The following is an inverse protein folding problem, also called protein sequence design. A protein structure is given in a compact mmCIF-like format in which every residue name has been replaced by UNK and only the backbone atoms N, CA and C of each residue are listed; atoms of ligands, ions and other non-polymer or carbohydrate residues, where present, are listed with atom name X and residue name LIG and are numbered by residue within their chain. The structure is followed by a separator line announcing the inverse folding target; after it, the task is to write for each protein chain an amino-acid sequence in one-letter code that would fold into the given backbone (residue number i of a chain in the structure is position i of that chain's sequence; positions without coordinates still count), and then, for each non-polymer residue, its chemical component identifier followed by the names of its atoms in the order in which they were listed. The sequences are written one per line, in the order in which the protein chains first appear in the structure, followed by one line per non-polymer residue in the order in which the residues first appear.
data_IF_312023454065
#
_entry.id   IF_312023454065
#
_cell.length_a   1.000
_cell.length_b   1.000
_cell.length_c   1.000
_cell.angle_alpha   90.00
_cell.angle_beta   90.00
_cell.angle_gamma   90.00
#
_symmetry.space_group_name_H-M   'P 1'
#
loop_
_entity.id
_entity.type
_entity.pdbx_description
1 polymer ?
#
# COMPACT_ATOMS: atom_id res chain seq x y z
N UNK A 1 -22.85 -15.60 -59.41
CA UNK A 1 -22.23 -16.03 -58.78
C UNK A 1 -20.57 -16.10 -59.03
N UNK A 2 -20.15 -15.57 -57.73
CA UNK A 2 -18.87 -14.38 -57.75
C UNK A 2 -17.27 -15.21 -57.40
N UNK A 3 -16.39 -14.58 -57.54
CA UNK A 3 -15.18 -15.88 -57.72
C UNK A 3 -14.20 -15.42 -56.35
N UNK A 4 -13.73 -16.32 -55.93
CA UNK A 4 -12.84 -16.39 -54.45
C UNK A 4 -11.29 -16.20 -55.27
N UNK A 5 -11.04 -14.92 -54.99
CA UNK A 5 -9.09 -15.10 -54.94
C UNK A 5 -8.64 -15.09 -53.98
N UNK A 6 -7.34 -16.20 -53.54
CA UNK A 6 -6.63 -16.19 -52.68
C UNK A 6 -5.74 -15.02 -52.42
N UNK A 7 -4.66 -14.80 -51.77
CA UNK A 7 -3.55 -13.92 -51.99
C UNK A 7 -2.71 -14.44 -50.79
N UNK A 8 -1.65 -14.76 -50.75
CA UNK A 8 -0.60 -15.57 -50.00
C UNK A 8 -0.28 -14.29 -49.22
N UNK A 9 0.16 -15.03 -48.17
CA UNK A 9 1.92 -13.50 -47.24
C UNK A 9 2.97 -13.82 -47.41
N UNK A 10 3.33 -12.98 -47.73
CA UNK A 10 5.52 -12.98 -46.98
C UNK A 10 5.94 -13.06 -45.80
N UNK A 11 6.63 -13.79 -45.44
CA UNK A 11 7.40 -13.16 -44.54
C UNK A 11 8.62 -12.65 -44.64
N UNK A 12 8.89 -11.70 -43.49
CA UNK A 12 10.68 -11.72 -43.06
C UNK A 12 11.83 -12.38 -42.84
N UNK A 13 12.71 -12.06 -43.72
CA UNK A 13 13.41 -12.86 -43.34
C UNK A 13 14.94 -12.42 -42.21
N UNK A 14 15.40 -13.62 -41.54
CA UNK A 14 16.68 -13.68 -40.74
C UNK A 14 17.72 -13.09 -40.96
N UNK A 15 18.29 -12.21 -40.22
CA UNK A 15 20.31 -11.09 -40.79
C UNK A 15 20.66 -11.94 -39.44
N UNK A 16 21.92 -12.55 -39.78
CA UNK A 16 23.00 -12.92 -38.57
C UNK A 16 24.21 -11.71 -38.64
N UNK A 17 24.61 -12.11 -36.94
CA UNK A 17 25.92 -11.26 -36.16
C UNK A 17 26.66 -10.92 -37.57
N UNK A 18 27.34 -9.64 -36.46
CA UNK A 18 28.81 -8.89 -36.62
C UNK A 18 29.68 -8.77 -35.15
N UNK A 19 30.58 -9.32 -35.17
CA UNK A 19 31.15 -9.51 -33.55
C UNK A 19 32.04 -8.54 -34.09
N UNK A 20 32.76 -7.46 -32.62
CA UNK A 20 33.81 -6.92 -32.58
C UNK A 20 34.76 -6.98 -31.34
N UNK A 21 35.99 -7.08 -31.77
CA UNK A 21 36.89 -7.31 -30.82
C UNK A 21 38.64 -6.21 -30.98
N UNK A 22 39.45 -6.28 -30.26
CA UNK A 22 40.24 -5.61 -30.03
C UNK A 22 40.68 -5.17 -28.71
N UNK A 23 41.41 -6.29 -28.24
CA UNK A 23 43.13 -6.13 -28.22
C UNK A 23 43.72 -5.32 -27.23
N UNK A 24 44.13 -4.43 -25.96
CA UNK A 24 45.08 -5.21 -25.31
C UNK A 24 46.50 -4.14 -25.42
N UNK A 25 46.50 -3.32 -24.27
CA UNK A 25 48.01 -3.38 -23.62
C UNK A 25 48.16 -3.13 -22.36
N UNK A 26 49.26 -3.58 -22.08
CA UNK A 26 49.35 -3.75 -20.36
C UNK A 26 51.24 -3.38 -20.12
N UNK A 27 51.57 -3.19 -18.64
CA UNK A 27 52.64 -2.85 -18.02
C UNK A 27 52.22 -2.13 -16.86
N UNK A 28 52.90 -2.63 -15.67
CA UNK A 28 53.60 -3.39 -15.22
C UNK A 28 54.50 -2.38 -14.45
N UNK A 29 54.55 -2.76 -13.15
CA UNK A 29 55.66 -2.52 -11.95
C UNK A 29 56.59 -1.23 -11.63
N UNK A 30 56.70 -0.80 -10.44
CA UNK A 30 58.11 -0.46 -9.82
C UNK A 30 57.84 0.57 -8.83
N UNK A 31 59.30 1.18 -8.21
CA UNK A 31 59.72 2.18 -7.28
C UNK A 31 59.30 2.78 -6.28
N UNK A 32 59.78 2.45 -4.96
CA UNK A 32 59.83 3.02 -3.72
C UNK A 32 60.96 4.63 -3.61
N UNK A 33 60.81 5.25 -2.36
CA UNK A 33 61.61 5.99 -1.75
C UNK A 33 62.39 7.50 -2.07
N UNK A 34 61.72 7.89 -1.36
CA UNK A 34 62.56 8.75 -0.58
C UNK A 34 63.58 9.98 -1.04
N UNK A 35 63.40 11.47 -0.86
CA UNK A 35 64.94 12.34 -0.23
C UNK A 35 64.55 13.58 -0.78
N UNK A 36 64.67 14.34 0.23
CA UNK A 36 64.73 15.70 -0.37
C UNK A 36 63.64 16.88 0.60
N UNK A 37 64.45 17.52 1.52
CA UNK A 37 63.61 19.19 2.10
C UNK A 37 64.64 19.90 1.06
N UNK A 38 64.74 21.46 1.14
CA UNK A 38 63.61 22.64 1.82
C UNK A 38 63.27 23.43 1.08
N UNK A 39 62.97 24.39 1.24
CA UNK A 39 62.66 25.27 2.55
C UNK A 39 61.36 26.53 2.12
N UNK A 40 61.07 26.67 3.49
CA UNK A 40 60.65 28.66 3.67
C UNK A 40 59.57 29.20 3.01
N UNK A 41 58.57 29.58 3.16
CA UNK A 41 57.83 30.61 3.35
C UNK A 41 56.11 30.29 3.71
N UNK A 42 55.35 30.91 4.66
CA UNK A 42 54.36 30.63 5.25
C UNK A 42 53.55 31.80 4.42
N UNK A 43 52.24 31.94 3.70
CA UNK A 43 51.40 32.92 3.66
C UNK A 43 49.89 31.89 4.35
N UNK A 44 48.93 32.90 3.90
CA UNK A 44 48.04 32.64 5.30
C UNK A 44 46.99 31.30 5.70
N UNK A 45 46.42 30.71 6.52
CA UNK A 45 45.96 29.41 6.40
C UNK A 45 44.25 30.17 5.74
N UNK A 46 44.23 29.54 4.15
CA UNK A 46 42.46 29.32 3.59
C UNK A 46 42.09 28.30 4.55
N UNK A 47 40.95 28.83 5.40
CA UNK A 47 39.97 27.24 5.93
C UNK A 47 39.35 26.59 4.91
N UNK A 48 39.72 25.14 4.47
CA UNK A 48 39.37 24.24 3.22
C UNK A 48 38.32 23.97 4.63
N UNK A 49 36.99 24.68 4.01
CA UNK A 49 35.74 24.29 5.00
C UNK A 49 35.01 22.70 4.40
N UNK A 50 35.37 22.07 5.56
CA UNK A 50 34.78 20.42 4.66
C UNK A 50 33.89 20.20 4.33
N UNK A 51 33.47 19.61 3.32
CA UNK A 51 32.26 19.37 2.87
C UNK A 51 31.62 18.89 4.15
N UNK A 52 30.29 19.48 4.42
CA UNK A 52 29.35 18.73 4.95
C UNK A 52 29.00 17.34 4.58
N UNK A 53 29.60 16.38 5.46
CA UNK A 53 28.74 14.84 5.14
C UNK A 53 28.23 15.29 6.06
N UNK A 54 26.41 15.51 5.12
CA UNK A 54 25.08 15.37 5.69
C UNK A 54 25.05 13.57 6.80
N UNK A 55 24.30 13.54 7.78
CA UNK A 55 24.30 12.58 8.43
C UNK A 55 23.41 12.12 7.91
N UNK A 56 23.77 10.68 7.67
CA UNK A 56 22.61 9.50 7.43
C UNK A 56 21.75 9.18 8.34
N UNK A 57 20.72 10.28 8.93
CA UNK A 57 19.97 10.04 10.08
C UNK A 57 19.27 8.57 9.96
N UNK A 58 19.57 7.52 10.99
CA UNK A 58 19.38 6.31 10.92
C UNK A 58 18.03 5.95 11.17
N UNK A 59 17.33 5.26 10.20
CA UNK A 59 16.14 5.39 9.75
C UNK A 59 15.43 4.49 10.49
N UNK A 60 16.22 3.90 11.04
CA UNK A 60 15.60 2.35 11.70
C UNK A 60 15.25 3.19 13.32
N UNK A 61 15.71 4.41 13.50
CA UNK A 61 15.56 4.97 14.86
C UNK A 61 14.00 5.22 15.03
N UNK A 62 13.98 6.10 13.66
CA UNK A 62 12.35 6.75 13.25
C UNK A 62 11.45 5.85 12.95
N UNK A 63 11.61 4.56 12.66
CA UNK A 63 11.21 3.41 12.17
C UNK A 63 10.70 2.82 13.74
N UNK A 64 11.47 2.89 14.50
CA UNK A 64 10.75 2.41 15.78
C UNK A 64 9.29 2.90 16.74
N UNK A 65 8.70 3.91 16.30
CA UNK A 65 7.94 4.76 16.65
C UNK A 65 6.27 4.63 15.17
N UNK A 66 7.10 4.83 14.07
CA UNK A 66 5.82 4.64 12.91
C UNK A 66 5.02 3.92 13.22
N UNK A 67 4.97 2.94 13.82
CA UNK A 67 3.60 1.22 14.25
C UNK A 67 2.45 2.33 15.09
N UNK A 68 1.26 2.73 15.19
CA UNK A 68 0.27 3.17 15.68
C UNK A 68 -0.02 1.98 17.25
N UNK A 69 0.29 0.96 17.10
CA UNK A 69 0.82 -0.06 17.91
C UNK A 69 1.52 -0.52 19.22
N UNK A 70 2.62 0.27 18.93
CA UNK A 70 3.92 0.59 19.93
C UNK A 70 3.45 1.86 20.57
N UNK A 71 2.26 2.67 20.60
CA UNK A 71 1.91 4.30 21.58
C UNK A 71 1.18 3.71 22.45
N UNK A 72 -0.39 2.21 22.17
CA UNK A 72 -1.31 2.51 22.54
C UNK A 72 -1.34 1.69 23.75
N UNK A 73 -1.81 1.52 24.82
CA UNK A 73 -2.28 1.35 26.08
C UNK A 73 -2.61 -0.35 25.78
N UNK A 74 -2.60 -1.61 26.30
CA UNK A 74 -2.89 -2.93 25.98
C UNK A 74 -4.58 -2.73 26.90
N UNK A 75 -5.44 -3.03 26.69
CA UNK A 75 -6.54 -3.16 27.42
C UNK A 75 -6.47 -4.16 28.78
N UNK A 76 -6.70 -4.23 30.08
CA UNK A 76 -6.99 -5.03 31.04
C UNK A 76 -7.58 -6.69 30.51
N UNK A 77 -7.02 -7.62 31.10
CA UNK A 77 -7.01 -8.96 30.63
C UNK A 77 -7.49 -9.34 31.62
N UNK A 78 -9.18 -9.22 31.90
CA UNK A 78 -9.72 -9.94 32.63
C UNK A 78 -10.68 -11.41 32.50
N UNK A 79 -10.57 -12.75 33.00
CA UNK A 79 -10.68 -14.09 32.85
C UNK A 79 -11.86 -14.58 32.25
N UNK A 80 -11.62 -15.73 32.00
CA UNK A 80 -13.12 -16.80 32.06
C UNK A 80 -14.29 -16.64 32.13
N UNK A 81 -15.39 -17.18 31.47
CA UNK A 81 -15.92 -18.75 31.74
C UNK A 81 -16.09 -19.70 31.02
N UNK A 82 -15.91 -20.22 31.76
CA UNK A 82 -16.34 -22.39 31.35
C UNK A 82 -17.27 -22.65 30.11
N UNK A 83 -16.88 -23.72 30.22
CA UNK A 83 -17.92 -24.51 29.53
C UNK A 83 -19.65 -24.69 30.22
N UNK A 84 -20.34 -24.90 28.61
CA UNK A 84 -21.36 -25.95 28.92
C UNK A 84 -21.66 -25.93 26.97
N UNK A 85 -21.90 -27.54 26.79
CA UNK A 85 -22.25 -28.11 25.98
C UNK A 85 -23.74 -27.86 25.85
N UNK A 86 -24.63 -27.59 24.88
CA UNK A 86 -26.02 -28.09 24.54
C UNK A 86 -26.39 -27.73 23.03
N UNK A 87 -26.51 -29.13 22.69
CA UNK A 87 -26.90 -29.55 20.97
C UNK A 87 -28.71 -29.44 21.01
N UNK A 88 -29.46 -28.53 20.55
CA UNK A 88 -30.26 -28.07 20.20
C UNK A 88 -30.23 -28.19 18.66
N UNK A 89 -31.37 -28.98 17.84
CA UNK A 89 -31.66 -29.19 16.51
C UNK A 89 -33.28 -28.91 16.17
N UNK A 90 -33.00 -27.94 15.30
CA UNK A 90 -34.06 -27.57 14.08
C UNK A 90 -35.24 -26.88 14.74
N UNK A 91 -35.61 -25.28 14.19
CA UNK A 91 -36.77 -25.32 12.94
C UNK A 91 -36.12 -23.76 12.09
N UNK A 92 -36.97 -24.33 11.02
CA UNK A 92 -37.02 -22.69 10.09
C UNK A 92 -37.92 -21.54 10.61
N UNK A 93 -37.07 -20.08 11.24
CA UNK A 93 -37.75 -18.97 11.68
C UNK A 93 -37.80 -18.21 10.73
N UNK A 94 -38.23 -17.83 9.47
CA UNK A 94 -38.02 -17.09 8.51
C UNK A 94 -37.98 -15.77 9.24
N UNK A 95 -37.66 -15.34 10.67
CA UNK A 95 -38.32 -14.03 10.89
C UNK A 95 -36.54 -13.28 10.72
N UNK A 96 -36.71 -12.36 10.05
CA UNK A 96 -34.73 -11.40 9.80
C UNK A 96 -34.40 -11.00 11.54
N UNK A 97 -33.64 -12.11 12.06
CA UNK A 97 -32.81 -12.07 13.54
C UNK A 97 -31.94 -10.70 13.08
N UNK A 98 -32.24 -9.47 14.19
CA UNK A 98 -31.35 -8.69 14.18
C UNK A 98 -30.23 -8.76 14.12
N UNK A 99 -29.12 -7.51 13.26
CA UNK A 99 -27.84 -7.89 13.15
C UNK A 99 -27.48 -7.60 14.24
N UNK A 100 -26.10 -8.20 14.46
CA UNK A 100 -25.21 -8.20 15.79
C UNK A 100 -23.98 -7.86 15.47
N UNK A 101 -23.22 -6.67 16.39
CA UNK A 101 -21.94 -6.65 16.64
C UNK A 101 -21.22 -7.46 17.91
N UNK A 102 -19.77 -7.46 17.46
CA UNK A 102 -19.14 -7.99 18.62
C UNK A 102 -18.47 -9.77 18.76
N UNK A 103 -17.90 -10.04 19.79
CA UNK A 103 -17.58 -11.50 19.91
C UNK A 103 -18.51 -12.65 19.65
N UNK A 104 -19.81 -12.24 19.65
CA UNK A 104 -20.89 -12.88 19.54
C UNK A 104 -21.89 -12.97 18.15
N UNK A 105 -21.08 -12.18 17.03
CA UNK A 105 -22.24 -11.80 16.43
C UNK A 105 -22.10 -13.22 15.31
N UNK A 106 -21.02 -13.96 15.10
CA UNK A 106 -21.10 -15.06 14.44
C UNK A 106 -21.85 -14.85 12.92
N UNK A 107 -22.54 -15.40 12.11
CA UNK A 107 -22.78 -15.45 10.90
C UNK A 107 -23.77 -14.31 10.92
N UNK A 108 -24.57 -13.72 11.97
CA UNK A 108 -25.22 -12.24 11.85
C UNK A 108 -24.61 -11.16 12.35
N UNK A 109 -23.46 -10.72 11.80
CA UNK A 109 -22.83 -9.39 11.84
C UNK A 109 -23.32 -9.04 10.49
N UNK A 110 -23.34 -7.63 10.94
CA UNK A 110 -24.05 -6.18 9.48
C UNK A 110 -22.65 -6.57 8.58
N UNK A 111 -21.57 -6.95 8.21
CA UNK A 111 -20.79 -6.56 7.75
C UNK A 111 -20.94 -7.23 6.69
N UNK A 112 -21.31 -8.56 6.76
CA UNK A 112 -21.40 -9.63 5.69
C UNK A 112 -22.66 -9.38 5.15
N UNK A 113 -22.32 -9.94 3.51
CA UNK A 113 -23.98 -9.68 2.73
C UNK A 113 -24.92 -10.69 3.34
N UNK A 114 -26.32 -9.82 3.00
CA UNK A 114 -27.45 -10.20 3.77
C UNK A 114 -28.09 -10.18 4.56
N UNK A 115 -27.27 -9.50 5.74
CA UNK A 115 -27.37 -9.30 7.21
C UNK A 115 -27.98 -7.97 7.56
N UNK A 116 -27.57 -7.09 6.73
CA UNK A 116 -27.80 -5.40 6.75
C UNK A 116 -28.47 -4.85 5.29
N UNK A 117 -29.73 -5.27 5.01
CA UNK A 117 -29.96 -5.14 3.59
C UNK A 117 -29.67 -3.64 3.33
N UNK A 118 -30.02 -2.90 4.39
CA UNK A 118 -29.78 -1.16 3.97
C UNK A 118 -28.85 -0.76 3.82
N UNK A 119 -27.57 -1.28 4.19
CA UNK A 119 -26.29 -1.33 3.71
C UNK A 119 -25.78 -1.68 2.67
N UNK A 120 -26.43 -2.72 2.33
CA UNK A 120 -25.96 -3.63 1.76
C UNK A 120 -26.47 -3.17 -0.31
N UNK A 121 -27.93 -2.37 0.34
CA UNK A 121 -28.44 -1.25 -0.64
C UNK A 121 -27.53 0.16 -1.34
N UNK A 122 -26.56 0.83 -0.76
CA UNK A 122 -25.24 1.23 -0.63
C UNK A 122 -24.35 0.86 -1.52
N UNK A 123 -24.03 -0.15 -2.04
CA UNK A 123 -23.08 -0.94 -2.47
C UNK A 123 -23.50 -1.80 -3.98
N UNK A 124 -22.63 -1.85 -4.95
CA UNK A 124 -21.87 -0.83 -5.92
C UNK A 124 -22.45 0.81 -5.38
N UNK A 125 -21.80 1.54 -5.35
CA UNK A 125 -21.79 2.90 -5.42
C UNK A 125 -22.16 3.42 -6.56
N UNK A 126 -23.95 3.78 -6.61
CA UNK A 126 -24.57 4.69 -7.68
C UNK A 126 -23.99 5.63 -8.25
N UNK A 127 -23.76 5.66 -9.74
CA UNK A 127 -23.20 6.53 -10.75
C UNK A 127 -21.56 6.55 -10.79
N UNK A 128 -21.25 5.53 -9.66
CA UNK A 128 -19.61 5.36 -10.22
C UNK A 128 -19.50 5.07 -11.29
N UNK A 129 -18.21 5.67 -11.96
CA UNK A 129 -17.71 5.61 -13.26
C UNK A 129 -17.83 4.03 -14.02
N UNK A 130 -17.37 3.70 -15.02
CA UNK A 130 -17.60 2.47 -15.59
C UNK A 130 -15.98 2.30 -15.85
N UNK A 131 -15.46 0.69 -15.46
CA UNK A 131 -13.70 1.01 -15.76
C UNK A 131 -13.29 1.39 -16.79
N UNK A 132 -12.46 2.13 -17.48
CA UNK A 132 -11.80 2.58 -18.41
C UNK A 132 -11.22 1.00 -18.68
N UNK A 133 -10.67 1.09 -20.00
CA UNK A 133 -9.74 -0.19 -20.66
C UNK A 133 -8.03 0.22 -19.78
N UNK A 134 -7.90 -0.96 -19.24
CA UNK A 134 -6.78 -0.90 -18.55
C UNK A 134 -7.15 -0.69 -17.05
N UNK A 135 -8.50 -0.41 -16.30
CA UNK A 135 -8.76 -0.87 -15.15
C UNK A 135 -8.52 -2.15 -14.26
N UNK A 136 -7.79 -2.00 -13.23
CA UNK A 136 -7.86 -3.53 -12.50
C UNK A 136 -8.61 -4.29 -11.69
N UNK A 137 -9.52 -2.82 -11.12
CA UNK A 137 -10.69 -3.37 -10.19
C UNK A 137 -12.00 -2.83 -11.48
N UNK A 138 -13.54 -3.63 -11.19
CA UNK A 138 -13.36 -4.85 -10.15
C UNK A 138 -12.52 -5.82 -10.52
N UNK A 139 -12.49 -6.36 -11.90
CA UNK A 139 -12.27 -7.48 -12.29
C UNK A 139 -11.13 -7.94 -12.21
N UNK A 140 -10.16 -7.78 -11.25
CA UNK A 140 -9.24 -8.51 -10.52
C UNK A 140 -9.08 -7.94 -9.01
N UNK A 141 -8.34 -9.23 -7.94
CA UNK A 141 -8.05 -8.55 -6.66
C UNK A 141 -6.99 -8.52 -6.85
N UNK A 142 -6.23 -6.96 -6.22
CA UNK A 142 -5.32 -6.65 -5.59
C UNK A 142 -4.85 -7.49 -4.51
N UNK A 143 -3.52 -8.32 -3.99
CA UNK A 143 -3.08 -8.91 -2.97
C UNK A 143 -1.82 -7.88 -2.70
N UNK A 144 -1.12 -7.19 -2.01
CA UNK A 144 -0.14 -6.34 -1.27
C UNK A 144 0.86 -6.62 -0.34
N UNK A 145 1.88 -6.77 -0.51
CA UNK A 145 2.38 -7.15 0.90
C UNK A 145 3.04 -5.31 0.91
N UNK A 146 2.63 -5.08 2.17
CA UNK A 146 3.14 -3.71 2.42
C UNK A 146 4.20 -3.40 3.23
N UNK A 147 4.62 -2.51 3.60
CA UNK A 147 6.04 -1.61 4.01
C UNK A 147 6.90 -1.20 4.00
N UNK A 148 7.87 -0.79 4.44
CA UNK A 148 9.67 -0.38 4.10
C UNK A 148 10.75 -1.70 4.46
N UNK A 149 11.24 -1.29 3.18
CA UNK A 149 12.74 -2.19 3.13
C UNK A 149 13.82 -2.45 4.17
N UNK A 150 13.55 -0.65 4.86
CA UNK A 150 14.76 -0.53 5.58
C UNK A 150 13.70 -0.44 7.19
N UNK A 151 13.08 -1.35 7.16
CA UNK A 151 12.16 -1.49 8.44
C UNK A 151 11.87 -2.72 9.21
N UNK A 152 12.41 -3.70 9.99
CA UNK A 152 11.56 -5.62 9.65
C UNK A 152 9.85 -4.79 10.69
N UNK A 153 10.13 -3.70 11.16
CA UNK A 153 8.68 -3.56 11.94
C UNK A 153 7.55 -2.78 11.02
N UNK A 154 8.15 -2.70 10.43
CA UNK A 154 6.88 -1.35 9.41
C UNK A 154 6.70 -2.28 8.26
N UNK A 155 6.19 -3.77 8.20
CA UNK A 155 5.36 -4.66 7.70
C UNK A 155 6.34 -5.33 7.25
N UNK A 156 5.61 -6.47 6.02
CA UNK A 156 6.39 -7.50 5.57
C UNK A 156 7.51 -7.49 4.17
N UNK A 157 7.67 -6.21 3.70
CA UNK A 157 8.22 -5.88 2.86
C UNK A 157 9.64 -5.46 3.07
N UNK A 158 10.07 -5.29 4.55
CA UNK A 158 11.13 -5.16 5.73
C UNK A 158 11.43 -6.73 6.25
N UNK A 159 10.48 -7.27 6.48
CA UNK A 159 10.95 -9.01 7.28
C UNK A 159 11.76 -9.48 7.08
N UNK A 160 11.47 -9.84 5.36
CA UNK A 160 12.63 -10.87 4.95
C UNK A 160 13.23 -11.11 3.81
N UNK A 161 14.28 -11.34 3.18
CA UNK A 161 15.39 -10.84 2.50
C UNK A 161 14.03 -11.18 0.98
N UNK A 162 14.91 -10.33 -0.08
CA UNK A 162 13.50 -10.06 -1.06
C UNK A 162 12.86 -10.85 -1.77
N UNK A 163 14.00 -12.43 -2.14
CA UNK A 163 13.44 -13.17 -2.82
C UNK A 163 12.84 -14.73 -1.58
N UNK A 164 12.56 -14.14 -0.33
CA UNK A 164 11.85 -15.18 0.57
C UNK A 164 10.76 -14.25 0.56
N UNK A 165 10.75 -13.19 0.80
CA UNK A 165 9.38 -12.01 0.21
C UNK A 165 8.68 -12.38 -0.84
N UNK A 166 9.06 -12.19 -1.76
CA UNK A 166 8.71 -12.55 -2.94
C UNK A 166 8.45 -13.95 -3.24
N UNK A 167 8.58 -15.10 -2.93
CA UNK A 167 7.98 -16.50 -2.94
C UNK A 167 6.52 -16.68 -1.78
N UNK A 168 6.96 -15.66 -0.38
CA UNK A 168 5.64 -15.61 0.14
C UNK A 168 4.25 -14.66 -0.81
N UNK A 169 4.70 -14.54 -1.69
CA UNK A 169 4.10 -13.50 -2.27
C UNK A 169 3.13 -14.11 -3.43
N UNK A 170 4.05 -14.75 -3.90
CA UNK A 170 3.42 -16.02 -4.91
C UNK A 170 2.74 -16.85 -4.41
N UNK A 171 2.94 -17.68 -3.13
CA UNK A 171 2.12 -18.66 -2.31
C UNK A 171 0.31 -17.68 -1.84
N UNK A 172 1.13 -16.51 -1.71
CA UNK A 172 -0.20 -15.66 -0.88
C UNK A 172 -1.56 -15.55 -2.34
N UNK A 173 -0.78 -15.15 -3.51
CA UNK A 173 -1.61 -15.33 -4.72
C UNK A 173 -2.10 -16.50 -5.29
N UNK A 174 -1.37 -17.40 -4.99
CA UNK A 174 -2.09 -18.61 -5.37
C UNK A 174 -3.07 -19.23 -4.22
N UNK A 175 -2.87 -18.87 -3.02
CA UNK A 175 -3.66 -18.96 -1.96
C UNK A 175 -5.13 -18.27 -2.46
N UNK A 176 -5.13 -17.07 -2.64
CA UNK A 176 -5.98 -15.96 -3.10
C UNK A 176 -6.88 -16.37 -4.51
N UNK A 177 -6.43 -16.95 -5.44
CA UNK A 177 -6.82 -17.34 -6.55
C UNK A 177 -7.45 -18.92 -6.75
N UNK A 178 -7.16 -19.49 -5.61
CA UNK A 178 -7.91 -20.89 -5.05
C UNK A 178 -9.28 -20.56 -4.55
N UNK A 179 -8.97 -19.79 -3.91
CA UNK A 179 -10.68 -19.56 -3.25
C UNK A 179 -11.51 -18.72 -3.63
N UNK A 180 -11.35 -17.43 -4.48
CA UNK A 180 -12.03 -16.88 -5.31
C UNK A 180 -11.32 -16.92 -6.92
N UNK A 181 -11.41 -17.93 -7.77
CA UNK A 181 -11.39 -17.62 -9.55
C UNK A 181 -11.65 -16.75 -9.87
N UNK A 182 -12.79 -15.96 -9.80
CA UNK A 182 -13.40 -15.06 -10.64
C UNK A 182 -12.97 -13.81 -10.19
N UNK A 183 -11.90 -13.42 -9.36
CA UNK A 183 -11.36 -12.31 -9.28
C UNK A 183 -9.73 -12.52 -9.47
N UNK A 184 -9.18 -13.12 -10.25
CA UNK A 184 -8.09 -13.06 -10.23
C UNK A 184 -7.00 -12.49 -9.77
N UNK A 185 -6.14 -13.03 -9.30
CA UNK A 185 -5.24 -11.95 -8.44
C UNK A 185 -4.01 -10.80 -9.20
N UNK A 186 -4.12 -9.56 -9.17
CA UNK A 186 -2.48 -8.84 -9.30
C UNK A 186 -2.13 -8.75 -8.24
N UNK A 187 -0.94 -9.41 -8.52
CA UNK A 187 0.28 -9.01 -7.44
C UNK A 187 0.59 -8.03 -6.72
N UNK A 188 0.83 -7.43 -5.97
CA UNK A 188 1.55 -6.26 -5.73
C UNK A 188 2.55 -5.70 -4.40
N UNK A 189 3.61 -4.61 -4.35
CA UNK A 189 3.75 -4.20 -3.29
C UNK A 189 3.62 -2.64 -3.12
N UNK A 190 3.18 -2.42 -1.59
CA UNK A 190 3.20 -1.45 -1.26
C UNK A 190 4.21 -0.80 -0.66
N UNK A 191 4.75 -0.06 -1.13
CA UNK A 191 6.09 0.80 0.01
C UNK A 191 5.96 2.04 0.56
N UNK A 192 6.24 2.43 1.74
CA UNK A 192 6.26 3.30 2.50
C UNK A 192 7.18 4.45 2.03
N UNK A 193 6.87 5.13 1.12
CA UNK A 193 8.29 6.54 0.40
C UNK A 193 8.09 7.36 1.12
N UNK A 194 7.15 8.14 1.93
CA UNK A 194 7.23 9.15 2.93
C UNK A 194 6.84 8.70 4.29
N UNK A 195 7.74 8.36 5.04
CA UNK A 195 7.21 8.08 6.46
C UNK A 195 6.92 9.04 7.45
N UNK A 196 6.13 8.80 7.81
CA UNK A 196 5.97 9.74 9.31
C UNK A 196 6.79 9.45 10.82
N UNK A 197 7.26 10.45 11.03
CA UNK A 197 8.01 11.02 12.14
C UNK A 197 7.61 11.32 13.50
N UNK A 198 8.42 10.72 14.62
CA UNK A 198 8.04 11.15 16.06
C UNK A 198 8.85 12.63 16.32
N UNK A 199 9.97 12.91 15.63
CA UNK A 199 10.62 13.92 15.20
C UNK A 199 10.54 14.79 14.37
N UNK A 200 10.95 15.77 14.47
CA UNK A 200 10.15 17.40 13.19
C UNK A 200 11.05 16.67 11.70
N UNK A 201 12.42 16.28 12.11
CA UNK A 201 13.14 16.52 10.90
C UNK A 201 13.96 17.76 10.54
N UNK A 202 14.75 17.59 9.65
CA UNK A 202 15.50 18.62 9.40
C UNK A 202 14.30 20.03 8.74
N UNK A 203 13.62 19.39 8.06
CA UNK A 203 12.20 20.13 7.23
C UNK A 203 10.98 20.82 8.52
N UNK A 204 11.15 20.64 9.61
CA UNK A 204 10.16 20.65 10.91
C UNK A 204 8.75 19.61 10.29
N UNK A 205 8.52 19.19 9.69
CA UNK A 205 7.47 18.30 9.03
C UNK A 205 7.25 17.17 9.57
N UNK A 206 7.86 16.73 10.53
CA UNK A 206 7.72 15.40 10.86
C UNK A 206 7.42 13.92 10.22
N UNK A 207 8.38 14.31 9.12
CA UNK A 207 8.71 12.93 8.16
C UNK A 207 9.86 13.10 7.66
N UNK A 208 10.14 11.54 6.94
CA UNK A 208 11.36 11.06 6.06
C UNK A 208 11.11 10.63 4.69
N UNK A 209 11.11 11.55 3.63
CA UNK A 209 11.05 10.84 1.89
C UNK A 209 12.57 10.30 2.32
N UNK A 210 12.07 8.52 1.80
CA UNK A 210 13.68 7.94 1.02
C UNK A 210 13.94 7.65 -0.29
N UNK A 211 15.03 7.65 -0.59
CA UNK A 211 15.77 7.89 -1.40
C UNK A 211 14.84 7.26 -3.44
N UNK A 212 15.23 8.09 -3.94
CA UNK A 212 14.65 7.42 -4.88
C UNK A 212 15.53 5.93 -5.59
N UNK A 213 16.49 5.70 -5.01
CA UNK A 213 16.78 3.78 -5.55
C UNK A 213 16.49 3.03 -4.60
N UNK A 214 16.04 3.52 -3.27
CA UNK A 214 15.28 2.26 -2.76
C UNK A 214 14.05 2.28 -3.15
N UNK A 215 13.17 3.68 -3.58
CA UNK A 215 12.04 3.05 -4.38
C UNK A 215 12.48 2.39 -6.02
N UNK A 216 13.21 2.52 -6.57
CA UNK A 216 13.27 1.67 -8.03
C UNK A 216 14.05 0.16 -7.53
N UNK A 217 14.12 0.22 -6.40
CA UNK A 217 14.77 -1.09 -6.13
C UNK A 217 13.57 -1.77 -5.57
N UNK A 218 12.44 -1.18 -4.79
CA UNK A 218 11.14 -2.44 -5.03
C UNK A 218 10.61 -2.17 -6.16
N UNK A 219 10.60 -1.44 -7.10
CA UNK A 219 9.85 -1.26 -8.55
C UNK A 219 10.38 -2.49 -8.97
N UNK A 220 12.02 -2.67 -9.05
CA UNK A 220 12.41 -3.84 -9.72
C UNK A 220 11.93 -5.27 -9.12
N UNK A 221 11.89 -4.69 -7.97
CA UNK A 221 11.20 -6.40 -7.30
C UNK A 221 9.82 -7.18 -7.82
N UNK A 222 8.76 -5.46 -7.74
CA UNK A 222 7.31 -6.00 -8.12
C UNK A 222 7.66 -6.01 -9.49
N UNK A 223 8.17 -5.52 -10.59
CA UNK A 223 8.63 -5.90 -11.89
C UNK A 223 8.88 -7.26 -12.02
N UNK A 224 9.67 -7.56 -11.23
CA UNK A 224 9.80 -9.61 -11.38
C UNK A 224 9.35 -10.52 -11.28
N UNK A 225 7.54 -9.98 -10.76
CA UNK A 225 6.42 -10.89 -10.99
C UNK A 225 5.31 -10.10 -11.39
N UNK A 226 5.19 -9.39 -12.23
CA UNK A 226 4.56 -8.11 -13.25
C UNK A 226 3.31 -7.64 -12.20
N UNK A 227 4.10 -7.82 -10.69
CA UNK A 227 3.39 -6.84 -9.97
C UNK A 227 3.13 -5.44 -10.17
N UNK A 228 2.27 -4.47 -9.26
CA UNK A 228 2.12 -3.23 -9.08
C UNK A 228 2.54 -3.06 -7.72
N UNK A 229 2.84 -1.63 -7.79
CA UNK A 229 3.50 -0.51 -6.88
C UNK A 229 2.84 0.43 -6.92
N UNK A 230 2.73 0.14 -5.36
CA UNK A 230 1.68 1.58 -4.49
C UNK A 230 3.45 2.43 -4.04
N UNK A 231 3.05 3.59 -3.90
CA UNK A 231 3.77 4.70 -3.28
C UNK A 231 3.09 4.98 -2.22
N UNK A 232 3.32 5.17 -0.86
CA UNK A 232 2.42 4.95 0.18
C UNK A 232 3.04 6.61 0.55
N UNK A 233 2.37 7.27 1.38
CA UNK A 233 2.16 9.11 1.65
C UNK A 233 2.01 8.90 3.02
N UNK A 234 2.93 8.81 4.35
CA UNK A 234 2.44 9.22 5.44
C UNK A 234 3.32 10.96 5.73
N UNK A 235 2.43 11.67 5.30
CA UNK A 235 2.80 13.42 5.49
C UNK A 235 2.97 13.90 6.28
N UNK A 236 2.85 13.29 7.38
CA UNK A 236 3.58 14.23 8.93
C UNK A 236 2.94 15.67 8.88
N UNK A 237 3.59 16.55 9.59
CA UNK A 237 2.95 17.72 9.18
C UNK A 237 3.18 18.36 7.68
N UNK A 238 3.57 17.99 6.66
CA UNK A 238 3.07 18.30 5.56
C UNK A 238 1.71 18.12 4.75
N UNK A 239 1.50 18.16 3.59
CA UNK A 239 0.40 17.97 2.94
C UNK A 239 0.79 17.15 1.99
N UNK A 240 -0.53 16.40 1.04
CA UNK A 240 -0.62 15.96 -0.16
C UNK A 240 -0.32 17.10 -1.33
N UNK A 241 -0.39 18.09 -1.69
CA UNK A 241 -0.09 19.47 -2.24
C UNK A 241 1.47 19.55 -2.22
N UNK A 242 1.99 19.42 -1.36
CA UNK A 242 3.71 19.48 -0.99
C UNK A 242 4.23 18.19 -1.34
N UNK A 243 3.91 17.21 -1.43
CA UNK A 243 4.96 15.72 -1.57
C UNK A 243 4.32 15.00 -2.55
N UNK A 244 3.08 15.18 -3.51
CA UNK A 244 3.10 14.43 -4.64
C UNK A 244 3.58 15.16 -5.46
N UNK A 245 3.89 16.16 -5.58
CA UNK A 245 5.21 16.35 -7.01
C UNK A 245 6.13 16.14 -6.89
N UNK A 246 7.11 15.39 -5.84
CA UNK A 246 8.37 14.78 -5.72
C UNK A 246 8.14 13.21 -6.50
N UNK A 247 6.67 12.72 -5.81
CA UNK A 247 6.76 11.29 -6.77
C UNK A 247 6.00 11.52 -8.25
N UNK A 248 5.98 12.25 -8.77
CA UNK A 248 5.20 12.56 -9.74
C UNK A 248 6.33 11.48 -10.59
N UNK A 249 7.25 11.47 -10.81
CA UNK A 249 8.21 10.82 -11.94
C UNK A 249 8.08 9.22 -11.74
N UNK A 250 7.66 8.92 -10.51
CA UNK A 250 6.80 7.40 -10.07
C UNK A 250 5.58 6.97 -10.37
N UNK A 251 4.93 8.01 -10.62
CA UNK A 251 3.34 7.75 -10.75
C UNK A 251 2.97 7.86 -12.26
N UNK A 252 4.00 8.56 -13.28
CA UNK A 252 3.99 8.27 -14.32
C UNK A 252 3.94 7.22 -14.95
N UNK A 253 4.14 5.72 -14.29
CA UNK A 253 4.51 4.60 -14.54
C UNK A 253 2.96 3.76 -14.87
N UNK A 254 2.77 3.01 -15.46
CA UNK A 254 1.74 2.45 -16.19
C UNK A 254 0.76 1.67 -15.00
N UNK A 255 2.13 0.90 -14.10
CA UNK A 255 2.04 -0.30 -13.15
C UNK A 255 2.20 0.62 -11.70
N UNK A 256 2.44 1.55 -11.81
CA UNK A 256 2.76 2.67 -10.15
C UNK A 256 1.27 3.42 -10.21
N UNK A 257 0.81 3.32 -8.35
CA UNK A 257 0.00 3.61 -7.80
C UNK A 257 -0.15 4.29 -6.55
N UNK A 258 -0.84 4.93 -6.33
CA UNK A 258 -0.61 5.71 -4.60
C UNK A 258 -1.70 5.27 -3.83
N UNK A 259 -0.78 4.93 -2.40
CA UNK A 259 -1.37 5.02 -0.89
C UNK A 259 -1.10 6.37 -0.49
N UNK A 260 -2.30 6.58 0.63
CA UNK A 260 -2.02 7.43 1.36
C UNK A 260 -2.91 6.95 2.88
N UNK A 261 -1.91 7.16 4.22
CA UNK A 261 -2.37 7.09 5.40
C UNK A 261 -2.85 8.44 6.00
N UNK A 262 -4.56 8.40 6.16
CA UNK A 262 -4.70 9.59 7.25
C UNK A 262 -3.96 9.62 8.09
N UNK A 263 -4.17 8.76 8.75
CA UNK A 263 -3.63 8.75 10.30
C UNK A 263 -2.58 9.44 10.63
N UNK A 264 -1.56 9.71 9.53
CA UNK A 264 -0.57 10.87 9.73
C UNK A 264 -0.31 11.64 9.37
N UNK A 265 -1.85 12.13 8.72
CA UNK A 265 -1.99 13.74 8.42
C UNK A 265 -2.11 14.53 9.83
N UNK A 266 -1.20 15.23 9.99
CA UNK A 266 -1.39 16.08 11.04
C UNK A 266 -0.95 17.38 10.69
N UNK A 267 -1.95 17.69 9.52
CA UNK A 267 -2.58 18.81 9.28
C UNK A 267 -2.99 20.09 9.90
N UNK A 268 -3.74 19.51 11.38
CA UNK A 268 -3.52 20.16 11.90
C UNK A 268 -2.94 20.44 12.93
N UNK A 269 -1.27 20.70 12.92
CA UNK A 269 -0.58 19.66 13.68
C UNK A 269 -0.77 18.60 15.09
N UNK A 270 0.42 18.63 15.83
CA UNK A 270 0.36 17.39 16.50
C UNK A 270 1.73 16.06 16.00
N UNK A 271 1.94 15.35 16.95
CA UNK A 271 2.75 14.87 16.48
C UNK A 271 2.65 13.29 16.19
N UNK A 272 3.27 12.45 14.88
CA UNK A 272 2.79 11.14 14.39
C UNK A 272 2.82 10.45 15.94
N UNK A 273 2.09 9.33 15.42
CA UNK A 273 2.32 7.88 16.58
C UNK A 273 1.67 8.88 18.07
N UNK A 274 1.45 10.07 18.55
CA UNK A 274 0.98 10.63 19.41
C UNK A 274 -0.80 11.02 19.21
N UNK A 275 -0.26 11.25 18.35
CA UNK A 275 -2.36 11.78 17.57
C UNK A 275 -2.63 11.20 16.54
N UNK A 276 -4.07 10.61 16.19
CA UNK A 276 -4.24 10.01 14.80
C UNK A 276 -4.83 11.53 14.21
N UNK A 277 -4.51 11.43 12.73
CA UNK A 277 -4.42 12.59 11.93
C UNK A 277 -5.64 12.23 11.36
N UNK A 278 -5.90 13.13 9.88
CA UNK A 278 -7.20 13.07 9.30
C UNK A 278 -6.90 13.26 7.78
N UNK A 279 -7.45 13.32 6.94
CA UNK A 279 -8.01 13.88 6.09
C UNK A 279 -9.29 14.06 5.59
N UNK A 280 -9.63 15.30 4.82
CA UNK A 280 -11.08 15.71 4.62
C UNK A 280 -11.18 15.00 2.71
N UNK A 281 -12.53 14.92 2.53
CA UNK A 281 -12.58 15.05 1.14
C UNK A 281 -11.75 15.47 0.00
N UNK A 282 -11.96 17.05 0.28
CA UNK A 282 -10.64 17.64 0.06
C UNK A 282 -9.44 16.88 -0.62
N UNK A 283 -8.94 16.45 0.73
CA UNK A 283 -7.65 15.90 0.02
C UNK A 283 -7.24 14.61 -0.69
N UNK A 284 -8.50 14.29 -0.08
CA UNK A 284 -8.66 12.74 -1.30
C UNK A 284 -8.56 13.03 -2.78
N UNK A 285 -9.79 14.25 -2.93
CA UNK A 285 -10.27 14.70 -4.04
C UNK A 285 -8.91 15.45 -4.38
N UNK A 286 -7.99 16.10 -4.27
CA UNK A 286 -6.87 16.99 -4.45
C UNK A 286 -6.20 15.73 -5.34
N UNK A 287 -5.89 14.63 -4.57
CA UNK A 287 -4.98 12.81 -4.58
C UNK A 287 -5.72 12.28 -6.14
N UNK A 288 -6.65 12.40 -5.88
CA UNK A 288 -7.80 12.31 -7.53
C UNK A 288 -7.55 12.75 -8.67
N UNK A 289 -7.66 14.12 -8.47
CA UNK A 289 -7.31 15.02 -9.63
C UNK A 289 -5.81 14.99 -10.18
N UNK A 290 -5.00 15.22 -9.07
CA UNK A 290 -3.12 14.88 -9.50
C UNK A 290 -3.28 13.35 -10.24
N UNK A 291 -3.91 12.79 -9.57
CA UNK A 291 -3.67 11.24 -10.45
C UNK A 291 -4.45 11.34 -11.53
N UNK A 292 -5.46 11.78 -11.79
CA UNK A 292 -5.91 11.91 -12.71
C UNK A 292 -5.74 12.91 -13.89
N UNK A 293 -4.87 13.97 -13.64
CA UNK A 293 -3.89 14.51 -14.45
C UNK A 293 -2.83 14.10 -14.91
N UNK A 294 -2.32 13.46 -14.53
CA UNK A 294 -1.43 12.39 -14.88
C UNK A 294 -1.80 11.06 -16.15
N UNK A 295 -2.80 10.65 -15.84
CA UNK A 295 -3.63 9.80 -16.71
C UNK A 295 -3.62 10.64 -18.30
N UNK A 296 -4.51 11.57 -18.15
CA UNK A 296 -4.53 12.36 -19.37
C UNK A 296 -3.29 12.75 -19.87
N UNK A 297 -2.37 13.54 -19.12
CA UNK A 297 -1.30 14.05 -20.03
C UNK A 297 -0.41 13.06 -20.45
N UNK A 298 -0.27 11.77 -19.90
CA UNK A 298 0.49 10.78 -20.15
C UNK A 298 0.17 9.61 -20.98
N UNK A 299 -1.68 9.02 -21.05
CA UNK A 299 -2.46 8.66 -21.92
C UNK A 299 -1.68 7.62 -21.05
N UNK A 300 -2.00 7.10 -19.57
CA UNK A 300 -1.96 5.53 -18.99
C UNK A 300 -3.25 5.55 -18.70
N UNK A 301 -3.48 3.96 -18.43
CA UNK A 301 -4.87 3.10 -17.46
C UNK A 301 -4.77 4.05 -16.45
N UNK A 302 -6.06 3.66 -15.94
CA UNK A 302 -6.03 4.04 -14.85
C UNK A 302 -5.37 3.84 -13.60
N UNK A 303 -5.34 4.88 -12.70
CA UNK A 303 -5.01 4.79 -11.29
C UNK A 303 -5.54 4.20 -10.41
N UNK A 304 -4.75 3.60 -9.33
CA UNK A 304 -5.08 3.61 -7.93
C UNK A 304 -5.09 4.51 -6.79
N UNK A 305 -6.01 4.74 -6.19
CA UNK A 305 -6.24 5.63 -4.57
C UNK A 305 -6.02 4.46 -4.15
N UNK A 306 -5.22 3.69 -3.05
CA UNK A 306 -5.75 3.54 -1.87
C UNK A 306 -5.63 4.72 -0.42
N UNK A 307 -6.89 4.37 0.55
CA UNK A 307 -6.98 5.72 1.68
C UNK A 307 -6.78 4.29 2.71
N UNK A 308 -5.95 4.23 3.38
CA UNK A 308 -5.92 3.20 4.61
C UNK A 308 -6.89 4.27 5.82
N UNK A 309 -7.99 3.39 5.86
CA UNK A 309 -9.24 4.17 7.01
C UNK A 309 -9.28 2.95 8.52
N UNK A 310 -8.21 3.69 8.88
CA UNK A 310 -7.66 3.11 10.33
C UNK A 310 -8.82 3.14 11.28
N UNK A 311 -10.25 4.56 11.79
CA UNK A 311 -10.71 5.09 12.26
C UNK A 311 -11.59 6.25 11.75
N UNK A 312 -12.97 6.30 12.02
CA UNK A 312 -13.79 6.55 11.09
C UNK A 312 -13.63 8.05 11.07
N UNK A 313 -13.25 8.74 12.15
CA UNK A 313 -12.65 10.83 12.14
C UNK A 313 -11.43 10.52 11.24
N UNK A 314 -10.72 9.34 10.19
CA UNK A 314 -9.51 9.51 9.91
C UNK A 314 -10.08 10.16 8.54
N UNK A 315 -10.88 10.18 8.09
CA UNK A 315 -11.58 10.35 6.87
C UNK A 315 -13.07 11.23 6.88
N UNK A 316 -13.18 12.65 6.95
CA UNK A 316 -14.26 13.40 6.57
C UNK A 316 -14.96 13.82 5.71
N UNK A 317 -16.09 13.61 5.48
CA UNK A 317 -17.06 13.97 4.65
C UNK A 317 -16.87 13.14 3.25
N UNK A 318 -16.75 11.75 3.80
CA UNK A 318 -16.42 10.71 2.82
C UNK A 318 -17.60 10.69 1.65
N UNK A 319 -18.74 11.44 1.99
CA UNK A 319 -19.79 11.50 0.84
C UNK A 319 -19.79 12.09 0.07
N UNK A 320 -18.07 13.28 0.03
CA UNK A 320 -18.10 14.48 -1.08
C UNK A 320 -16.84 14.14 -1.53
N UNK A 321 -16.05 12.67 -1.93
CA UNK A 321 -15.48 12.04 -2.43
C UNK A 321 -15.94 12.18 -3.57
N UNK A 322 -15.27 12.78 -4.69
CA UNK A 322 -15.89 12.81 -6.02
C UNK A 322 -14.91 11.54 -7.01
N UNK A 323 -15.81 11.10 -7.53
CA UNK A 323 -15.12 9.70 -8.02
C UNK A 323 -15.06 10.43 -9.69
N UNK A 324 -13.72 9.48 -10.40
CA UNK A 324 -13.24 9.72 -11.63
C UNK A 324 -13.27 8.38 -12.88
N UNK A 325 -13.49 8.43 -13.63
CA UNK A 325 -13.21 7.22 -14.76
C UNK A 325 -11.37 6.73 -14.78
N UNK A 326 -10.61 7.83 -14.84
CA UNK A 326 -9.34 8.12 -14.57
C UNK A 326 -8.57 7.33 -12.84
N UNK A 327 -9.18 7.48 -12.25
CA UNK A 327 -8.90 6.90 -10.55
C UNK A 327 -9.79 5.66 -9.82
N UNK A 328 -9.58 4.72 -9.85
CA UNK A 328 -10.00 3.51 -9.08
C UNK A 328 -9.95 4.19 -6.83
N UNK A 329 -10.39 4.48 -6.81
CA UNK A 329 -10.75 4.63 -5.12
C UNK A 329 -10.86 3.23 -4.08
N UNK A 330 -10.17 2.93 -3.47
CA UNK A 330 -9.96 1.62 -2.58
C UNK A 330 -10.29 2.00 -0.75
N UNK A 331 -11.17 2.60 -0.64
CA UNK A 331 -11.08 2.47 1.13
C UNK A 331 -10.59 0.98 2.01
N UNK A 332 -8.86 1.54 2.25
CA UNK A 332 -8.85 0.14 2.88
C UNK A 332 -9.23 -0.18 4.46
N UNK A 333 -9.17 -1.02 4.80
CA UNK A 333 -9.50 -1.34 6.25
C UNK A 333 -8.47 -1.58 7.33
N UNK A 334 -8.06 -0.44 8.34
CA UNK A 334 -6.80 -0.58 8.64
C UNK A 334 -6.63 -0.93 10.04
N UNK A 335 -7.90 -1.91 10.17
CA UNK A 335 -7.82 -2.41 11.66
C UNK A 335 -7.30 -3.62 12.01
N UNK A 336 -6.48 -4.00 13.14
CA UNK A 336 -6.12 -5.31 13.62
C UNK A 336 -6.77 -5.91 14.90
N UNK A 337 -6.51 -7.25 14.68
CA UNK A 337 -7.18 -8.00 16.28
C UNK A 337 -8.10 -8.97 16.00
N UNK A 338 -8.40 -9.66 16.69
CA UNK A 338 -9.49 -11.04 16.45
C UNK A 338 -10.64 -10.76 15.47
N UNK A 339 -11.05 -11.72 14.78
CA UNK A 339 -11.95 -11.40 13.48
C UNK A 339 -13.19 -10.35 13.85
N UNK A 340 -13.82 -10.89 15.05
CA UNK A 340 -14.95 -10.12 15.07
C UNK A 340 -15.15 -8.58 14.84
N UNK A 341 -13.89 -8.29 15.45
CA UNK A 341 -13.17 -6.59 16.13
C UNK A 341 -13.00 -6.12 14.40
N UNK A 342 -12.19 -6.83 13.67
CA UNK A 342 -12.14 -6.13 12.28
C UNK A 342 -13.33 -6.31 11.23
N UNK A 343 -14.14 -6.97 11.70
CA UNK A 343 -15.88 -7.04 11.39
C UNK A 343 -16.32 -5.91 11.45
N UNK A 344 -16.30 -5.40 13.16
CA UNK A 344 -17.26 -4.41 13.27
C UNK A 344 -16.50 -3.00 12.81
N UNK A 345 -14.35 -3.29 12.79
CA UNK A 345 -14.57 -1.77 11.99
C UNK A 345 -14.58 -1.60 10.71
N UNK A 346 -15.07 -2.92 10.00
CA UNK A 346 -15.10 -2.81 8.35
C UNK A 346 -16.80 -2.35 8.40
N UNK A 347 -18.23 -3.02 9.43
CA UNK A 347 -19.04 -2.66 8.85
C UNK A 347 -18.80 -0.78 9.58
N UNK A 348 -18.10 -0.66 10.68
CA UNK A 348 -18.29 0.90 11.08
C UNK A 348 -17.93 1.94 10.00
N UNK A 349 -16.61 1.33 9.67
CA UNK A 349 -15.66 2.45 8.95
C UNK A 349 -15.82 2.36 7.01
N UNK A 350 -16.19 1.03 6.88
CA UNK A 350 -15.87 0.54 5.47
C UNK A 350 -17.28 0.71 4.65
N UNK A 351 -17.86 -0.19 4.99
CA UNK A 351 -19.44 -0.68 4.86
C UNK A 351 -20.63 0.54 4.92
N UNK A 352 -20.51 1.24 6.25
CA UNK A 352 -21.74 2.31 6.13
C UNK A 352 -20.77 3.79 5.32
N UNK A 353 -19.84 3.51 4.80
CA UNK A 353 -19.69 4.89 4.18
C UNK A 353 -18.79 4.86 3.10
N UNK A 354 -19.67 4.82 2.10
CA UNK A 354 -19.19 4.01 0.58
C UNK A 354 -18.88 4.63 -0.04
N UNK A 355 -17.38 4.78 -1.14
CA UNK A 355 -16.95 5.64 -2.37
C UNK A 355 -17.13 4.84 -3.21
N UNK A 356 -16.09 3.40 -3.70
CA UNK A 356 -16.23 3.02 -4.66
C UNK A 356 -15.65 1.64 -4.32
N UNK A 357 -14.72 1.03 -4.37
CA UNK A 357 -14.04 0.13 -3.72
C UNK A 357 -13.42 -0.22 -2.24
N UNK A 358 -13.66 -1.18 -1.81
CA UNK A 358 -13.33 -1.82 -0.45
C UNK A 358 -11.49 -2.73 -0.44
N UNK A 359 -11.28 -2.29 0.98
CA UNK A 359 -10.04 -3.00 0.85
C UNK A 359 -9.70 -3.77 2.37
N UNK A 360 -9.08 -4.81 2.56
CA UNK A 360 -8.74 -4.91 3.84
C UNK A 360 -7.20 -5.24 4.32
N UNK A 361 -7.04 -4.97 4.95
CA UNK A 361 -5.62 -5.02 5.71
C UNK A 361 -5.76 -6.59 6.62
N UNK A 362 -4.99 -7.34 6.44
CA UNK A 362 -4.34 -8.74 7.48
C UNK A 362 -3.36 -8.41 8.04
N UNK A 363 -3.38 -8.67 8.99
CA UNK A 363 -1.22 -9.03 9.77
C UNK A 363 -1.34 -10.35 9.34
N UNK A 364 0.21 -10.10 9.48
CA UNK A 364 0.69 -12.43 9.32
C UNK A 364 0.96 -12.52 11.30
N UNK A 365 1.33 -11.37 11.82
CA UNK A 365 1.72 -11.08 13.37
C UNK A 365 0.46 -11.78 14.07
N UNK A 366 0.43 -12.63 14.85
CA UNK A 366 -0.11 -13.17 16.11
C UNK A 366 -0.09 -12.28 16.88
N UNK A 367 0.58 -11.27 17.89
CA UNK A 367 0.28 -10.27 18.37
C UNK A 367 -0.77 -8.97 17.30
N UNK A 368 -1.05 -8.92 16.49
CA UNK A 368 -1.70 -8.12 16.05
C UNK A 368 -3.15 -8.53 15.72
N UNK A 369 -3.36 -9.92 14.86
CA UNK A 369 -4.39 -10.65 14.72
C UNK A 369 -4.50 -12.06 15.00
N UNK A 370 -5.33 -12.02 15.69
CA UNK A 370 -5.45 -13.56 16.65
C UNK A 370 -6.68 -13.98 17.21
N UNK A 371 -7.33 -15.30 16.33
CA UNK A 371 -6.92 -15.50 15.22
C UNK A 371 -6.64 -14.70 14.08
N UNK A 372 -5.93 -15.24 13.02
CA UNK A 372 -6.12 -13.82 11.54
C UNK A 372 -7.73 -14.43 11.24
N UNK A 373 -8.25 -13.39 10.36
CA UNK A 373 -9.46 -13.87 9.75
C UNK A 373 -9.12 -14.26 8.56
N UNK A 374 -10.14 -15.53 8.34
CA UNK A 374 -10.07 -16.52 6.98
C UNK A 374 -10.49 -15.62 5.76
N UNK A 375 -9.82 -16.57 5.02
CA UNK A 375 -9.92 -15.88 3.33
C UNK A 375 -11.48 -15.96 3.04
N UNK A 376 -12.03 -16.87 3.39
CA UNK A 376 -13.27 -17.08 3.29
C UNK A 376 -14.41 -16.26 4.39
N UNK A 377 -13.95 -16.22 5.59
CA UNK A 377 -14.64 -14.95 6.10
C UNK A 377 -14.42 -13.38 5.51
N UNK A 378 -13.13 -13.24 4.66
CA UNK A 378 -13.13 -12.15 4.41
C UNK A 378 -14.13 -12.09 2.72
N UNK A 379 -14.18 -12.94 2.05
CA UNK A 379 -15.00 -12.89 0.76
C UNK A 379 -16.73 -12.96 1.56
N UNK A 380 -16.85 -13.63 2.36
CA UNK A 380 -17.77 -13.12 3.20
C UNK A 380 -19.08 -11.60 3.34
N UNK A 381 -17.83 -10.54 3.31
CA UNK A 381 -18.29 -9.57 3.32
C UNK A 381 -19.14 -8.70 2.88
N UNK A 382 -19.40 -7.72 2.99
CA UNK A 382 -20.50 -6.67 1.60
C UNK A 382 -19.81 -5.31 1.81
N UNK A 383 -19.27 -4.22 1.44
CA UNK A 383 -18.53 -4.61 -0.17
C UNK A 383 -17.77 -5.95 0.04
N UNK A 384 -17.33 -6.88 -1.38
CA UNK A 384 -16.33 -7.87 -1.25
C UNK A 384 -15.47 -7.00 -1.04
N UNK A 385 -13.72 -7.69 -0.49
CA UNK A 385 -12.58 -6.62 -0.40
C UNK A 385 -12.18 -6.92 -1.99
N UNK A 386 -11.60 -6.22 -2.88
CA UNK A 386 -10.80 -6.55 -3.88
C UNK A 386 -9.08 -5.82 -3.73
N UNK A 387 -9.25 -5.22 -3.16
CA UNK A 387 -7.47 -5.04 -2.60
C UNK A 387 -7.45 -5.50 -0.97
N UNK A 388 -6.20 -6.53 -1.26
CA UNK A 388 -6.01 -7.09 0.39
C UNK A 388 -4.29 -6.78 0.75
N UNK A 389 -4.15 -6.14 1.55
CA UNK A 389 -3.07 -5.79 2.30
C UNK A 389 -2.42 -7.02 3.39
N UNK A 390 -1.38 -7.59 2.85
CA UNK A 390 -0.48 -7.81 4.31
C UNK A 390 0.32 -7.57 4.65
N UNK A 391 0.28 -7.65 6.18
CA UNK A 391 1.65 -6.56 6.95
C UNK A 391 2.47 -7.21 8.12
#
# INVERSE_FOLDING_TARGET
MSLRHAERSPEPRRLSRAAITLLIAACAEGGSSVGGASAGAQPPRVAVVDSVRVPLVDSAEAARRATVQDTMPLPPRDGTPRDTAGRDTARGDTTPRPARLGPKSGDRHPAFKGVDLALDSLWPVKNAPAPLPGSILPAKRIVAFYGNPKSKRMGILGEFPADEMLRKLDAEVAAWNAVDPAHPVQPALHVIVLVADAQPGPSGKYRTRHDSAMIEKVYGWARSRNALLFVDLQVGQSTLQAELPWIEKFLVRPDVHLGIDPEFSMKNGGIPGRRIGTYDAADINYASRFLSNLVEKHGLPPKILVVHRFTPAGVTHADKIALDPNVQIVMDMDGFGPPWMKRDTYWRDIKREPVQFAGWKQFTKRKNDKPPTSRAEILRLWPVPLYIQIQ
#
